data_IF_034121101797
#
_entry.id   IF_034121101797
#
_cell.length_a   1.000
_cell.length_b   1.000
_cell.length_c   1.000
_cell.angle_alpha   90.00
_cell.angle_beta   90.00
_cell.angle_gamma   90.00
#
_symmetry.space_group_name_H-M   'P 1'
#
loop_
_entity.id
_entity.type
_entity.pdbx_description
1 polymer ?
#
# COMPACT_ATOMS: atom_id res chain seq x y z
N UNK A 1 18.07 5.01 -8.13
CA UNK A 1 18.32 6.54 -8.74
C UNK A 1 17.78 6.53 -9.33
N UNK A 2 18.55 5.99 -10.62
CA UNK A 2 18.33 5.65 -12.35
C UNK A 2 16.92 5.06 -12.59
N UNK A 3 16.56 3.85 -11.55
CA UNK A 3 15.18 3.52 -11.95
C UNK A 3 13.93 4.15 -11.56
N UNK A 4 14.22 4.67 -10.41
CA UNK A 4 13.17 5.66 -10.33
C UNK A 4 12.88 6.85 -11.35
N UNK A 5 14.01 7.13 -11.74
CA UNK A 5 14.12 8.31 -12.58
C UNK A 5 13.75 7.95 -14.52
N UNK A 6 13.99 6.96 -14.57
CA UNK A 6 12.81 5.95 -15.99
C UNK A 6 11.42 5.94 -15.45
N UNK A 7 11.15 5.68 -14.43
CA UNK A 7 9.68 5.16 -13.69
C UNK A 7 9.11 6.80 -13.87
N UNK A 8 9.59 7.69 -13.42
CA UNK A 8 9.18 9.14 -13.27
C UNK A 8 9.20 10.02 -14.74
N UNK A 9 9.97 9.47 -15.41
CA UNK A 9 9.55 10.11 -17.36
C UNK A 9 8.80 9.13 -17.97
N UNK A 10 9.09 7.69 -17.34
CA UNK A 10 7.44 7.26 -18.64
C UNK A 10 6.08 7.73 -17.62
N UNK A 11 5.94 7.98 -16.27
CA UNK A 11 4.82 8.47 -15.95
C UNK A 11 4.68 9.82 -16.48
N UNK A 12 5.57 10.94 -16.54
CA UNK A 12 5.32 12.44 -16.42
C UNK A 12 4.78 12.09 -18.16
N UNK A 13 5.33 11.31 -19.15
CA UNK A 13 4.72 11.40 -20.61
C UNK A 13 3.53 11.35 -20.65
N UNK A 14 2.32 10.22 -19.58
CA UNK A 14 1.40 9.60 -19.68
C UNK A 14 0.84 10.88 -18.86
N UNK A 15 1.35 11.42 -17.64
CA UNK A 15 0.50 12.50 -17.68
C UNK A 15 0.71 13.90 -18.68
N UNK A 16 0.74 14.03 -19.57
CA UNK A 16 0.83 14.95 -20.76
C UNK A 16 0.57 14.46 -21.88
N UNK A 17 -0.38 14.83 -22.83
CA UNK A 17 -0.63 14.78 -24.07
C UNK A 17 -0.51 16.04 -24.82
N UNK A 18 -0.85 15.82 -26.07
CA UNK A 18 -0.84 16.84 -27.08
C UNK A 18 -2.18 16.61 -28.01
N UNK A 19 -2.49 17.34 -28.29
CA UNK A 19 -3.97 17.65 -29.45
C UNK A 19 -3.70 18.28 -30.35
N UNK A 20 -3.50 17.87 -31.86
CA UNK A 20 -3.23 18.67 -33.44
C UNK A 20 -4.59 18.07 -34.14
N UNK A 21 -5.14 19.30 -34.35
CA UNK A 21 -5.88 19.48 -35.49
C UNK A 21 -5.06 19.38 -36.89
N UNK A 22 -5.44 18.46 -37.89
CA UNK A 22 -4.68 18.96 -39.26
C UNK A 22 -6.35 19.43 -39.63
N UNK A 23 -6.10 20.55 -40.13
CA UNK A 23 -7.73 21.14 -41.46
C UNK A 23 -7.96 20.96 -42.46
N UNK A 24 -6.30 20.34 -43.13
CA UNK A 24 -6.50 19.76 -44.49
C UNK A 24 -7.24 18.38 -44.47
N UNK A 25 -7.16 17.93 -43.99
CA UNK A 25 -8.00 16.39 -43.92
C UNK A 25 -8.70 16.09 -42.87
N UNK A 26 -9.51 16.95 -42.14
CA UNK A 26 -9.61 16.71 -40.95
C UNK A 26 -9.60 16.06 -39.76
N UNK A 27 -8.60 15.54 -39.58
CA UNK A 27 -8.43 14.66 -38.54
C UNK A 27 -7.71 15.29 -37.37
N UNK A 28 -7.70 14.90 -36.05
CA UNK A 28 -6.79 14.92 -35.03
C UNK A 28 -5.44 13.88 -35.10
N UNK A 29 -4.39 14.54 -34.30
CA UNK A 29 -3.51 13.86 -33.88
C UNK A 29 -3.94 13.67 -32.30
N UNK A 30 -3.35 12.71 -31.36
CA UNK A 30 -3.10 11.93 -30.37
C UNK A 30 -1.68 11.89 -30.42
N UNK A 31 -1.09 12.82 -29.36
CA UNK A 31 0.81 12.38 -29.01
C UNK A 31 1.36 12.08 -30.41
N UNK A 32 1.12 13.04 -31.73
CA UNK A 32 1.31 12.24 -33.26
C UNK A 32 1.06 11.24 -33.55
N UNK A 33 0.00 10.71 -33.11
CA UNK A 33 -0.52 9.35 -33.38
C UNK A 33 -2.05 9.98 -34.12
N UNK A 34 -2.38 9.62 -35.39
CA UNK A 34 -3.75 9.71 -35.83
C UNK A 34 -4.88 9.26 -35.30
N UNK A 35 -5.71 9.73 -34.44
CA UNK A 35 -6.74 9.71 -33.61
C UNK A 35 -7.70 8.19 -34.22
N UNK A 36 -7.84 8.07 -35.84
CA UNK A 36 -8.59 7.24 -36.36
C UNK A 36 -7.48 5.39 -36.29
N UNK A 37 -6.68 5.75 -36.14
CA UNK A 37 -5.67 4.32 -36.22
C UNK A 37 -5.29 4.04 -35.21
N UNK A 38 -4.99 4.85 -33.83
CA UNK A 38 -5.06 4.02 -32.66
C UNK A 38 -5.89 3.36 -32.07
N UNK A 39 -5.61 1.61 -32.02
CA UNK A 39 -6.49 0.93 -31.19
C UNK A 39 -6.46 1.23 -29.69
N UNK A 40 -7.77 0.80 -29.27
CA UNK A 40 -7.55 0.47 -27.71
C UNK A 40 -6.69 -0.20 -27.14
N UNK A 41 -5.91 -1.32 -27.67
CA UNK A 41 -4.59 -2.41 -27.12
C UNK A 41 -3.22 -1.39 -26.76
N UNK A 42 -3.47 -0.35 -27.43
CA UNK A 42 -2.56 0.59 -27.44
C UNK A 42 -2.95 1.33 -25.76
N UNK A 43 -3.21 1.16 -25.17
CA UNK A 43 -3.81 1.93 -24.14
C UNK A 43 -3.09 0.89 -22.89
N UNK A 44 -3.71 -0.33 -22.96
CA UNK A 44 -3.93 -1.32 -21.94
C UNK A 44 -2.14 -2.18 -22.33
N UNK A 45 -1.09 -2.06 -23.59
CA UNK A 45 -0.02 -2.01 -23.18
C UNK A 45 0.69 -1.02 -22.29
N UNK A 46 0.74 0.06 -22.89
CA UNK A 46 1.05 1.46 -21.94
C UNK A 46 0.76 1.31 -20.30
N UNK A 47 -0.41 0.29 -19.99
CA UNK A 47 -0.59 0.20 -18.77
C UNK A 47 0.20 -0.78 -18.32
N UNK A 48 -0.04 -1.84 -18.91
CA UNK A 48 1.28 -2.97 -18.78
C UNK A 48 2.53 -2.45 -18.38
N UNK A 49 3.20 -1.91 -19.49
CA UNK A 49 4.50 -1.52 -19.05
C UNK A 49 4.60 -0.11 -17.81
N UNK A 50 4.49 -0.26 -17.53
CA UNK A 50 3.92 0.85 -16.52
C UNK A 50 3.71 0.22 -15.43
N UNK A 51 2.83 -0.57 -14.92
CA UNK A 51 2.51 -1.86 -14.35
C UNK A 51 4.12 -2.91 -13.64
N UNK A 52 4.46 -3.32 -14.87
CA UNK A 52 5.47 -4.19 -14.95
C UNK A 52 7.00 -2.92 -14.14
N UNK A 53 7.02 -1.68 -15.11
CA UNK A 53 8.32 -0.75 -14.29
C UNK A 53 7.96 -0.80 -13.05
N UNK A 54 7.14 -0.33 -12.26
CA UNK A 54 6.57 -0.23 -10.91
C UNK A 54 7.23 -1.80 -10.22
N UNK A 55 6.67 -2.81 -10.67
CA UNK A 55 6.94 -4.13 -9.68
C UNK A 55 8.54 -4.29 -9.85
N UNK A 56 9.53 -4.23 -11.25
CA UNK A 56 10.75 -4.25 -11.05
C UNK A 56 11.63 -3.32 -10.29
N UNK A 57 11.23 -2.45 -9.97
CA UNK A 57 11.93 -1.15 -9.77
C UNK A 57 11.73 -0.59 -8.46
N UNK A 58 10.52 -0.81 -7.66
CA UNK A 58 9.96 -0.83 -6.39
C UNK A 58 10.22 -1.72 -5.07
N UNK A 59 11.32 -1.11 -4.68
CA UNK A 59 10.94 -1.97 -2.66
C UNK A 59 9.66 -1.86 -2.04
N UNK A 60 8.49 -2.34 -1.73
CA UNK A 60 7.90 -1.99 -1.48
C UNK A 60 8.12 -2.08 0.30
N UNK A 61 8.77 -2.44 0.20
CA UNK A 61 9.29 -2.52 2.31
C UNK A 61 10.12 -1.14 2.14
N UNK A 62 10.58 -0.43 1.21
CA UNK A 62 11.11 1.22 1.66
C UNK A 62 10.44 2.13 1.73
N UNK A 63 10.32 3.01 2.48
CA UNK A 63 9.25 4.01 2.96
C UNK A 63 9.76 5.13 1.93
N UNK A 64 11.05 5.48 1.31
CA UNK A 64 11.06 6.07 0.57
C UNK A 64 10.81 5.83 -0.75
N UNK A 65 10.71 4.59 -1.20
CA UNK A 65 9.81 4.41 -2.46
C UNK A 65 8.18 4.11 -2.22
N UNK A 66 7.67 4.13 -1.25
CA UNK A 66 6.59 4.53 -1.06
C UNK A 66 6.18 5.67 -1.12
N UNK A 67 6.96 6.76 -0.48
CA UNK A 67 6.50 7.98 -0.42
C UNK A 67 6.69 8.39 -2.30
N UNK A 68 7.09 7.85 -2.54
CA UNK A 68 7.66 8.32 -4.66
C UNK A 68 6.24 7.70 -4.78
N UNK A 69 5.98 6.77 -4.58
CA UNK A 69 4.97 5.98 -5.10
C UNK A 69 3.65 6.87 -4.91
N UNK A 70 3.32 7.69 -3.44
CA UNK A 70 2.29 8.56 -2.78
C UNK A 70 2.58 9.69 -3.76
N UNK A 71 3.59 10.33 -3.71
CA UNK A 71 4.21 11.53 -4.82
C UNK A 71 3.77 10.93 -6.71
N UNK A 72 3.45 10.39 -7.03
CA UNK A 72 3.01 9.57 -8.55
C UNK A 72 1.34 9.61 -8.26
N UNK A 73 1.13 9.05 -7.25
CA UNK A 73 -0.47 8.88 -7.12
C UNK A 73 -1.28 10.12 -7.36
N UNK A 74 -0.41 11.32 -6.54
CA UNK A 74 -0.75 12.96 -6.27
C UNK A 74 -1.06 13.57 -7.40
N UNK A 75 -0.14 13.01 -8.59
CA UNK A 75 -0.18 13.87 -9.76
C UNK A 75 -0.78 13.15 -10.55
N UNK A 76 -1.07 11.60 -10.57
CA UNK A 76 -2.17 11.12 -11.18
C UNK A 76 -3.80 11.85 -11.30
N UNK A 77 -3.98 11.45 -9.57
CA UNK A 77 -4.99 12.22 -9.76
C UNK A 77 -5.26 13.57 -9.79
N UNK A 78 -4.34 14.51 -9.55
CA UNK A 78 -4.84 16.11 -10.62
C UNK A 78 -4.78 15.80 -11.66
N UNK A 79 -3.87 15.15 -12.33
CA UNK A 79 -4.35 14.97 -14.05
C UNK A 79 -5.28 14.29 -14.15
N UNK A 80 -6.20 13.30 -13.41
CA UNK A 80 -7.20 12.69 -13.60
C UNK A 80 -8.55 13.97 -13.67
N UNK A 81 -8.67 14.70 -12.74
CA UNK A 81 -9.26 15.87 -12.65
C UNK A 81 -9.60 16.65 -13.77
N UNK A 82 -8.39 16.66 -14.13
CA UNK A 82 -8.36 17.98 -15.73
C UNK A 82 -8.59 17.42 -16.55
N UNK A 83 -8.25 15.82 -16.28
CA UNK A 83 -8.29 15.33 -17.93
C UNK A 83 -10.23 15.32 -17.86
N UNK A 84 -10.67 14.32 -16.93
CA UNK A 84 -11.77 14.81 -16.60
C UNK A 84 -12.97 15.91 -16.89
N UNK A 85 -12.25 17.27 -16.76
CA UNK A 85 -13.00 18.53 -16.91
C UNK A 85 -12.31 18.72 -18.11
N UNK A 86 -11.65 17.81 -19.38
CA UNK A 86 -11.51 18.08 -20.30
C UNK A 86 -12.19 17.80 -21.29
N UNK A 87 -12.46 16.24 -20.81
CA UNK A 87 -13.63 15.00 -21.65
C UNK A 87 -15.21 15.49 -21.53
N UNK A 88 -15.12 16.32 -20.50
CA UNK A 88 -16.94 16.90 -20.27
C UNK A 88 -17.37 17.75 -21.22
N UNK A 89 -15.73 18.78 -21.94
CA UNK A 89 -16.31 19.87 -22.43
C UNK A 89 -16.16 19.19 -24.68
N UNK A 90 -15.52 18.09 -24.41
CA UNK A 90 -15.20 17.40 -25.57
C UNK A 90 -16.50 16.27 -25.86
N UNK A 91 -17.49 16.27 -24.76
CA UNK A 91 -18.39 15.59 -24.60
C UNK A 91 -19.66 16.24 -25.55
N UNK A 92 -19.62 17.23 -25.86
CA UNK A 92 -20.27 18.10 -26.63
C UNK A 92 -19.53 18.53 -28.01
N UNK A 93 -20.33 18.67 -28.99
CA UNK A 93 -20.46 18.92 -30.70
C UNK A 93 -19.29 20.61 -30.65
N UNK A 94 -19.78 21.42 -29.51
CA UNK A 94 -19.07 22.52 -29.96
C UNK A 94 -17.73 23.09 -29.11
N UNK A 95 -16.90 22.09 -28.59
CA UNK A 95 -15.93 21.93 -28.08
C UNK A 95 -14.61 23.58 -28.38
N UNK A 96 -14.34 24.02 -27.79
CA UNK A 96 -13.15 25.18 -28.15
C UNK A 96 -12.26 25.01 -28.76
N UNK A 97 -11.77 25.58 -29.67
CA UNK A 97 -10.24 25.28 -30.70
C UNK A 97 -9.59 25.76 -29.41
N UNK A 98 -9.61 26.57 -28.19
CA UNK A 98 -8.20 26.39 -27.13
C UNK A 98 -7.25 25.54 -27.09
N UNK A 99 -8.52 24.40 -27.05
CA UNK A 99 -8.18 22.82 -26.29
C UNK A 99 -6.83 22.13 -27.31
N UNK A 100 -6.44 22.67 -28.48
CA UNK A 100 -5.91 21.62 -29.46
C UNK A 100 -4.88 23.06 -30.01
N UNK A 101 -3.74 22.28 -30.82
CA UNK A 101 -2.99 22.79 -32.28
C UNK A 101 -3.31 22.78 -33.60
N UNK A 102 -3.47 23.63 -34.43
CA UNK A 102 -3.75 24.03 -35.73
C UNK A 102 -2.39 23.61 -36.51
N UNK A 103 -3.11 22.59 -37.56
CA UNK A 103 -2.01 22.52 -38.57
C UNK A 103 -2.86 22.55 -39.94
N UNK A 104 -2.36 23.24 -41.23
CA UNK A 104 -2.55 23.97 -42.38
C UNK A 104 -1.80 23.29 -43.52
N UNK A 105 -0.92 22.58 -42.90
CA UNK A 105 -0.19 21.60 -43.72
C UNK A 105 -0.70 19.85 -44.21
N UNK A 106 -0.46 19.76 -45.11
CA UNK A 106 -0.60 18.55 -46.03
C UNK A 106 0.38 17.33 -44.82
N UNK A 107 0.01 16.60 -43.91
CA UNK A 107 0.91 15.76 -43.33
C UNK A 107 1.72 14.69 -44.54
N UNK A 108 3.27 14.62 -43.91
CA UNK A 108 3.88 13.65 -44.75
C UNK A 108 4.02 12.52 -45.10
N UNK A 109 2.59 11.82 -43.80
CA UNK A 109 2.49 11.01 -43.73
C UNK A 109 0.70 10.75 -42.81
N UNK A 110 0.03 10.93 -44.04
CA UNK A 110 -1.23 11.06 -43.71
C UNK A 110 -2.19 9.70 -43.06
N UNK A 111 -3.21 9.88 -42.58
CA UNK A 111 -3.76 8.33 -42.21
C UNK A 111 -4.24 7.35 -43.50
N UNK A 112 -3.93 5.86 -43.06
CA UNK A 112 -4.89 5.50 -43.93
C UNK A 112 -6.70 5.28 -43.98
N UNK A 113 -6.61 6.03 -42.46
CA UNK A 113 -8.75 5.36 -42.54
C UNK A 113 -9.01 6.96 -42.85
N UNK A 114 -10.09 7.01 -43.02
CA UNK A 114 -10.51 8.31 -42.92
C UNK A 114 -11.82 8.54 -41.90
N UNK A 115 -11.68 9.15 -41.21
CA UNK A 115 -12.65 9.81 -39.59
C UNK A 115 -13.95 9.03 -40.01
N UNK A 116 -14.75 8.76 -41.05
CA UNK A 116 -15.90 8.59 -41.81
C UNK A 116 -15.77 6.85 -42.19
N UNK A 117 -14.47 6.23 -41.89
CA UNK A 117 -14.49 4.95 -42.19
C UNK A 117 -14.52 4.86 -40.68
N UNK A 118 -15.31 4.15 -40.47
CA UNK A 118 -15.67 2.61 -39.22
C UNK A 118 -15.40 1.53 -39.36
N UNK A 119 -14.76 0.98 -39.26
CA UNK A 119 -14.13 -0.87 -39.40
C UNK A 119 -14.99 -1.67 -38.82
N UNK A 120 -15.04 -2.36 -38.74
CA UNK A 120 -16.18 -3.69 -38.40
C UNK A 120 -14.67 -4.40 -37.20
N UNK A 121 -14.94 -4.74 -36.17
CA UNK A 121 -13.96 -5.96 -35.39
C UNK A 121 -13.65 -6.96 -36.00
N UNK A 122 -12.51 -7.25 -36.30
CA UNK A 122 -11.78 -7.97 -36.91
C UNK A 122 -10.41 -8.59 -36.49
N UNK A 123 -9.80 -9.62 -36.57
CA UNK A 123 -8.65 -10.24 -35.84
C UNK A 123 -7.37 -9.10 -36.50
N UNK A 124 -7.41 -8.44 -37.23
CA UNK A 124 -6.58 -7.37 -37.82
C UNK A 124 -6.48 -5.98 -37.10
N UNK A 125 -7.48 -5.55 -36.45
CA UNK A 125 -7.69 -4.92 -35.79
C UNK A 125 -7.76 -5.00 -34.01
N UNK A 126 -7.33 -6.32 -33.49
CA UNK A 126 -7.50 -6.57 -32.12
C UNK A 126 -9.26 -6.80 -31.95
N UNK A 127 -9.77 -6.94 -32.22
CA UNK A 127 -11.67 -6.60 -32.67
C UNK A 127 -11.87 -5.81 -31.73
N UNK A 128 -11.54 -4.90 -31.93
CA UNK A 128 -11.82 -3.11 -31.41
C UNK A 128 -13.15 -2.86 -32.45
N UNK A 129 -14.23 -2.49 -31.18
CA UNK A 129 -15.46 -2.52 -31.73
C UNK A 129 -15.61 -1.00 -31.14
N UNK A 130 -14.78 0.09 -31.73
CA UNK A 130 -14.51 1.44 -31.69
C UNK A 130 -16.06 1.84 -32.45
N UNK A 131 -16.13 1.37 -33.88
CA UNK A 131 -17.11 1.98 -34.18
C UNK A 131 -18.24 2.02 -34.09
N UNK A 132 -19.03 1.99 -32.79
CA UNK A 132 -20.09 1.42 -31.90
C UNK A 132 -20.03 2.37 -31.13
N UNK A 133 -18.63 2.68 -30.59
CA UNK A 133 -19.09 3.90 -29.31
C UNK A 133 -18.61 5.24 -30.08
N UNK A 134 -17.95 5.20 -31.36
CA UNK A 134 -17.84 6.73 -32.26
C UNK A 134 -19.36 7.15 -32.48
N UNK A 135 -20.22 5.75 -32.91
CA UNK A 135 -21.52 6.42 -33.19
C UNK A 135 -22.10 6.71 -32.11
N UNK A 136 -22.30 6.27 -30.68
CA UNK A 136 -22.87 6.51 -29.44
C UNK A 136 -22.24 8.06 -28.90
N UNK A 137 -20.90 8.49 -29.11
CA UNK A 137 -20.27 9.38 -29.21
C UNK A 137 -21.30 10.62 -29.91
N UNK A 138 -21.45 10.17 -31.22
CA UNK A 138 -21.73 11.41 -32.31
C UNK A 138 -23.42 11.31 -32.04
N UNK A 139 -24.34 10.53 -31.55
CA UNK A 139 -25.39 10.27 -30.79
C UNK A 139 -25.52 11.29 -29.43
N UNK A 140 -24.47 11.04 -28.78
CA UNK A 140 -24.65 12.14 -27.47
C UNK A 140 -24.19 13.30 -28.43
N UNK A 141 -23.20 14.07 -28.62
CA UNK A 141 -23.11 15.20 -28.77
C UNK A 141 -24.62 15.91 -29.73
N UNK A 142 -25.45 15.20 -29.96
CA UNK A 142 -26.79 15.68 -31.09
C UNK A 142 -28.10 15.14 -30.33
N UNK A 143 -27.76 14.72 -29.00
CA UNK A 143 -29.01 14.11 -28.32
C UNK A 143 -30.02 13.51 -29.38
N UNK A 144 -29.31 12.34 -30.33
CA UNK A 144 -30.22 11.45 -31.72
C UNK A 144 -30.49 10.05 -30.53
N UNK A 145 -31.94 10.22 -29.93
CA UNK A 145 -32.57 9.31 -29.54
C UNK A 145 -32.58 7.74 -30.19
N UNK A 146 -32.53 6.73 -29.84
CA UNK A 146 -32.79 5.44 -30.43
C UNK A 146 -34.01 5.39 -31.46
N UNK A 147 -35.07 6.24 -31.33
CA UNK A 147 -36.10 6.32 -32.14
C UNK A 147 -36.13 6.76 -33.59
N UNK A 148 -35.40 7.68 -33.45
CA UNK A 148 -34.75 8.19 -35.03
C UNK A 148 -34.33 7.91 -35.63
N UNK A 149 -34.20 6.56 -35.44
CA UNK A 149 -33.32 5.22 -36.30
C UNK A 149 -34.26 4.91 -37.42
N UNK A 150 -34.15 5.27 -38.27
CA UNK A 150 -35.21 4.26 -39.24
C UNK A 150 -33.87 3.20 -39.81
N UNK A 151 -33.76 1.93 -40.05
CA UNK A 151 -32.70 1.59 -40.52
C UNK A 151 -32.43 1.70 -42.37
N UNK A 152 -33.10 2.76 -42.50
CA UNK A 152 -32.39 2.82 -44.26
C UNK A 152 -31.84 4.10 -43.80
N UNK A 153 -31.57 5.27 -43.18
CA UNK A 153 -30.82 6.13 -43.14
C UNK A 153 -29.55 6.02 -42.57
N UNK A 154 -28.33 6.17 -43.27
CA UNK A 154 -27.05 6.70 -42.63
C UNK A 154 -27.16 7.99 -41.31
N UNK A 155 -26.04 8.10 -40.60
CA UNK A 155 -25.70 8.76 -39.32
C UNK A 155 -25.60 10.13 -40.25
N UNK A 156 -25.02 10.14 -41.31
CA UNK A 156 -24.03 11.31 -42.16
C UNK A 156 -25.97 12.02 -42.66
N UNK A 157 -26.70 11.08 -43.39
CA UNK A 157 -27.56 11.86 -43.83
C UNK A 157 -28.73 12.94 -42.45
N UNK A 158 -28.72 11.81 -41.58
CA UNK A 158 -29.33 12.28 -40.14
C UNK A 158 -28.77 13.87 -39.47
N UNK A 159 -27.28 13.92 -39.51
CA UNK A 159 -26.49 14.82 -39.42
C UNK A 159 -26.86 16.07 -40.39
N UNK A 160 -26.71 15.54 -41.69
CA UNK A 160 -27.12 16.76 -42.63
C UNK A 160 -28.27 17.38 -42.70
N UNK A 161 -29.78 16.41 -42.49
CA UNK A 161 -30.75 16.38 -42.89
C UNK A 161 -31.69 17.14 -41.63
N UNK A 162 -31.40 16.79 -40.13
CA UNK A 162 -31.52 16.87 -39.17
C UNK A 162 -31.17 18.12 -38.17
N UNK A 163 -30.05 17.96 -37.78
CA UNK A 163 -29.30 18.86 -37.40
C UNK A 163 -28.16 20.23 -38.18
N UNK A 164 -28.57 20.04 -39.55
CA UNK A 164 -28.48 20.97 -40.52
C UNK A 164 -26.64 21.26 -40.42
N UNK A 165 -25.63 20.28 -40.31
CA UNK A 165 -24.36 19.94 -40.32
C UNK A 165 -24.31 20.19 -41.83
N UNK A 166 -23.13 21.09 -41.93
CA UNK A 166 -22.42 20.96 -43.93
C UNK A 166 -22.16 19.74 -44.06
N UNK A 167 -22.07 19.34 -45.55
CA UNK A 167 -21.32 18.47 -45.94
C UNK A 167 -19.99 18.13 -45.89
N UNK A 168 -19.35 19.08 -45.70
CA UNK A 168 -17.91 18.83 -45.49
C UNK A 168 -17.40 19.30 -44.20
N UNK A 169 -18.67 19.45 -43.00
CA UNK A 169 -18.31 19.79 -41.55
C UNK A 169 -18.49 18.54 -41.17
N UNK A 170 -19.19 17.24 -41.93
CA UNK A 170 -19.67 15.83 -41.14
C UNK A 170 -17.71 15.03 -40.50
N UNK A 171 -16.97 15.27 -41.80
CA UNK A 171 -15.88 14.36 -41.54
C UNK A 171 -15.23 15.37 -40.16
N UNK A 172 -15.49 16.32 -40.17
CA UNK A 172 -15.16 16.53 -38.32
C UNK A 172 -15.36 15.88 -37.68
N UNK A 173 -16.90 15.83 -37.55
CA UNK A 173 -18.14 15.27 -36.00
C UNK A 173 -17.61 13.92 -36.25
N UNK A 174 -17.31 13.21 -37.14
CA UNK A 174 -16.25 11.97 -36.66
C UNK A 174 -15.24 11.84 -36.52
N UNK A 175 -14.15 12.25 -36.71
CA UNK A 175 -13.03 13.09 -35.94
C UNK A 175 -12.49 13.61 -34.87
N UNK A 176 -13.67 14.48 -34.55
CA UNK A 176 -13.94 14.83 -33.13
C UNK A 176 -14.23 13.43 -31.67
N UNK A 177 -15.69 12.56 -32.56
CA UNK A 177 -15.97 11.30 -31.61
C UNK A 177 -14.96 10.62 -31.53
N UNK A 178 -13.68 10.56 -32.88
CA UNK A 178 -12.75 9.50 -32.79
C UNK A 178 -11.84 10.04 -31.44
N UNK A 179 -11.59 11.77 -31.23
CA UNK A 179 -10.39 11.93 -30.59
C UNK A 179 -11.32 11.80 -28.55
N UNK A 180 -12.61 11.84 -28.53
CA UNK A 180 -13.23 11.90 -27.31
C UNK A 180 -13.14 10.26 -27.22
N UNK A 181 -13.35 9.36 -27.69
CA UNK A 181 -12.80 8.15 -27.76
C UNK A 181 -11.47 7.83 -27.43
N UNK A 182 -10.48 8.49 -27.90
CA UNK A 182 -9.07 8.00 -27.54
C UNK A 182 -8.80 9.03 -26.51
N UNK A 183 -9.57 9.34 -26.00
CA UNK A 183 -9.33 10.75 -24.69
C UNK A 183 -10.28 10.24 -23.52
N UNK A 184 -10.78 8.91 -23.41
CA UNK A 184 -11.76 8.19 -22.86
C UNK A 184 -11.29 7.31 -22.71
N UNK A 185 -10.42 6.23 -23.08
CA UNK A 185 -9.41 5.56 -23.00
C UNK A 185 -8.03 5.89 -22.57
N UNK A 186 -7.67 7.13 -22.45
CA UNK A 186 -6.63 7.53 -21.57
C UNK A 186 -6.84 7.73 -20.28
N UNK A 187 -7.90 8.42 -19.89
CA UNK A 187 -8.45 8.39 -18.57
C UNK A 187 -8.89 7.24 -18.10
N UNK A 188 -9.58 6.06 -18.59
CA UNK A 188 -9.70 4.91 -18.07
C UNK A 188 -7.97 3.98 -17.69
N UNK A 189 -7.39 4.13 -18.57
CA UNK A 189 -5.84 3.88 -18.86
C UNK A 189 -5.11 4.37 -17.21
N UNK A 190 -5.00 6.22 -16.91
CA UNK A 190 -5.54 6.85 -15.71
C UNK A 190 -5.99 6.35 -14.48
N UNK A 191 -7.05 5.92 -14.63
CA UNK A 191 -8.18 5.55 -13.54
C UNK A 191 -6.94 4.32 -13.13
N UNK A 192 -7.11 2.79 -13.90
CA UNK A 192 -6.54 1.44 -13.73
C UNK A 192 -5.11 1.91 -13.02
N UNK A 193 -4.02 2.79 -13.44
CA UNK A 193 -2.70 3.19 -12.98
C UNK A 193 -3.14 3.38 -11.76
N UNK A 194 -3.67 4.22 -11.34
CA UNK A 194 -4.00 5.36 -10.40
C UNK A 194 -4.82 4.08 -9.05
N UNK A 195 -5.12 3.60 -9.20
CA UNK A 195 -6.06 2.46 -8.63
C UNK A 195 -5.01 1.32 -8.11
N UNK A 196 -4.46 0.85 -8.72
CA UNK A 196 -2.63 0.04 -8.98
C UNK A 196 -1.92 0.67 -8.06
N UNK A 197 -1.93 1.85 -7.93
CA UNK A 197 -0.66 2.39 -6.88
C UNK A 197 -1.87 2.89 -5.41
N UNK A 198 -2.77 3.33 -5.67
CA UNK A 198 -3.58 3.08 -4.00
C UNK A 198 -3.62 1.74 -3.75
N UNK A 199 -3.71 0.51 -4.40
CA UNK A 199 -3.75 -0.37 -3.80
C UNK A 199 -2.14 -0.80 -2.96
N UNK A 200 -0.93 -0.36 -3.46
CA UNK A 200 0.37 -0.61 -3.20
C UNK A 200 0.60 0.31 -1.63
N UNK A 201 0.22 1.38 -1.72
CA UNK A 201 0.18 2.71 -0.57
C UNK A 201 -1.39 2.28 0.46
N UNK A 202 -1.93 1.78 0.26
CA UNK A 202 -3.32 0.99 0.87
C UNK A 202 -2.43 0.20 2.00
N UNK A 203 -1.93 -1.24 0.95
CA UNK A 203 -1.69 -1.94 1.79
C UNK A 203 0.00 -2.13 2.89
N UNK A 204 1.27 -1.00 2.26
CA UNK A 204 1.53 -0.51 3.06
C UNK A 204 1.49 0.11 4.52
N UNK A 205 0.65 0.93 4.33
CA UNK A 205 0.00 1.83 5.42
C UNK A 205 -0.83 0.86 6.45
N UNK A 206 -1.70 -0.43 5.96
CA UNK A 206 -1.89 -0.89 7.12
C UNK A 206 -1.11 -2.09 7.49
N UNK A 207 0.18 -2.15 6.68
CA UNK A 207 0.84 -2.65 7.34
C UNK A 207 1.90 -2.48 8.86
N UNK A 208 2.11 -0.98 8.14
CA UNK A 208 2.83 0.16 8.93
C UNK A 208 1.26 0.39 10.61
N UNK A 209 0.42 0.64 10.05
CA UNK A 209 0.02 0.34 11.40
C UNK A 209 -0.23 -0.40 12.06
N UNK A 210 -0.71 -1.79 11.27
CA UNK A 210 -0.71 -3.28 12.52
C UNK A 210 1.04 -3.34 12.88
N UNK A 211 1.87 -2.89 12.41
CA UNK A 211 3.13 -3.01 13.33
C UNK A 211 3.13 -2.01 14.54
N UNK A 212 2.97 -0.97 14.30
CA UNK A 212 2.76 0.35 15.25
C UNK A 212 1.83 -0.26 16.45
N UNK A 213 0.91 -0.26 15.92
CA UNK A 213 -0.78 -0.87 16.88
C UNK A 213 0.09 -1.76 18.18
N UNK A 214 0.45 -3.19 17.08
CA UNK A 214 1.34 -4.05 18.02
C UNK A 214 2.65 -3.74 18.77
N UNK A 215 3.33 -2.72 18.39
CA UNK A 215 4.46 -2.15 19.11
C UNK A 215 4.20 -1.03 20.55
N UNK A 216 3.04 -0.19 19.69
CA UNK A 216 3.26 0.27 21.04
C UNK A 216 2.27 -0.10 22.25
N UNK A 217 1.90 -1.10 22.03
CA UNK A 217 1.12 -1.94 23.35
C UNK A 217 1.56 -2.61 23.73
N UNK A 218 2.68 -3.00 23.85
CA UNK A 218 4.04 -3.89 24.43
C UNK A 218 5.30 -3.31 25.20
N UNK A 219 4.99 -2.17 25.81
CA UNK A 219 5.92 -1.79 26.24
C UNK A 219 6.81 -2.79 27.74
N UNK A 220 8.06 -3.42 27.38
CA UNK A 220 8.27 -4.64 28.41
C UNK A 220 8.85 -4.30 29.59
N UNK A 221 8.60 -2.48 29.83
CA UNK A 221 9.66 -1.92 30.91
C UNK A 221 8.01 -1.39 32.07
N UNK A 222 7.01 -1.88 31.26
CA UNK A 222 5.81 -1.74 32.33
C UNK A 222 5.02 -3.15 32.79
N UNK A 223 6.14 -4.33 32.38
CA UNK A 223 5.33 -5.55 33.13
C UNK A 223 6.60 -5.25 34.50
N UNK A 224 4.99 -5.39 35.66
CA UNK A 224 5.89 -5.67 37.10
C UNK A 224 5.91 -6.49 37.54
N UNK A 225 6.88 -7.05 37.94
CA UNK A 225 7.14 -8.43 38.26
C UNK A 225 7.58 -8.10 40.20
N UNK A 226 6.18 -8.74 40.77
CA UNK A 226 5.72 -8.50 42.32
C UNK A 226 5.98 -9.29 42.50
N UNK A 227 6.92 -9.94 43.76
CA UNK A 227 6.96 -10.93 44.71
C UNK A 227 6.62 -10.78 45.91
N UNK A 228 5.74 -11.84 46.38
CA UNK A 228 5.50 -12.12 47.87
C UNK A 228 6.44 -12.63 48.57
N UNK A 229 7.54 -11.87 48.44
CA UNK A 229 8.95 -11.85 49.15
C UNK A 229 9.59 -10.47 50.23
N UNK A 230 9.90 -11.11 51.11
CA UNK A 230 10.68 -9.85 51.91
C UNK A 230 12.29 -9.25 51.05
N UNK A 231 12.34 -8.40 50.97
CA UNK A 231 13.68 -8.00 49.92
C UNK A 231 14.57 -8.96 50.40
N UNK A 232 15.04 -9.18 51.43
CA UNK A 232 16.35 -10.32 52.07
C UNK A 232 15.92 -11.71 51.67
N UNK A 233 14.48 -12.55 51.22
CA UNK A 233 14.16 -13.69 50.36
C UNK A 233 14.83 -13.46 49.36
N UNK A 234 13.44 -12.47 48.56
CA UNK A 234 14.15 -12.18 47.18
C UNK A 234 15.51 -12.06 46.78
N UNK A 235 16.43 -11.83 47.83
CA UNK A 235 17.77 -11.74 47.42
C UNK A 235 18.62 -12.99 47.58
N UNK A 236 17.53 -13.84 48.52
CA UNK A 236 17.98 -15.27 48.64
C UNK A 236 17.31 -16.32 47.24
N UNK A 237 16.76 -15.84 46.47
CA UNK A 237 16.35 -16.32 45.27
C UNK A 237 17.00 -16.89 44.09
N UNK A 238 17.17 -15.05 43.87
CA UNK A 238 18.22 -15.14 43.13
C UNK A 238 19.82 -15.63 43.16
N UNK A 239 19.92 -14.85 44.35
CA UNK A 239 20.78 -15.72 44.92
C UNK A 239 21.53 -17.36 44.29
N UNK A 240 20.30 -17.93 44.97
CA UNK A 240 20.46 -19.30 45.09
C UNK A 240 20.29 -20.17 43.44
N UNK A 241 19.08 -19.15 43.00
CA UNK A 241 19.26 -19.43 41.41
C UNK A 241 20.21 -19.77 40.20
N UNK A 242 21.00 -18.44 40.83
CA UNK A 242 22.08 -18.32 40.13
C UNK A 242 23.28 -19.45 40.30
N UNK A 243 23.83 -19.98 42.10
CA UNK A 243 24.62 -20.82 42.42
C UNK A 243 24.31 -21.58 41.79
N UNK A 244 23.33 -22.25 42.41
CA UNK A 244 22.93 -23.93 41.41
C UNK A 244 22.90 -23.70 39.90
N UNK A 245 23.05 -22.98 39.00
CA UNK A 245 23.11 -22.59 37.89
C UNK A 245 21.34 -22.83 37.10
N UNK A 246 20.74 -22.59 37.48
CA UNK A 246 19.05 -22.32 37.06
C UNK A 246 18.83 -20.98 36.41
N UNK A 247 20.04 -20.12 36.53
CA UNK A 247 20.50 -18.52 35.87
C UNK A 247 22.12 -18.92 35.81
N UNK A 248 22.23 -18.61 34.55
CA UNK A 248 23.62 -18.70 33.86
C UNK A 248 24.57 -18.47 34.50
N UNK A 249 25.62 -18.38 34.40
CA UNK A 249 27.00 -17.61 35.19
C UNK A 249 27.60 -16.94 33.93
N UNK A 250 27.73 -15.16 34.29
CA UNK A 250 28.40 -14.78 33.31
C UNK A 250 29.80 -15.01 33.49
N UNK A 251 30.15 -15.53 32.71
CA UNK A 251 32.18 -15.91 32.57
C UNK A 251 32.60 -15.14 32.67
N UNK A 252 32.11 -13.42 33.01
CA UNK A 252 33.07 -12.03 32.84
C UNK A 252 32.75 -12.23 34.69
N UNK A 253 31.75 -12.44 35.03
CA UNK A 253 31.73 -12.23 36.58
C UNK A 253 32.30 -13.16 37.73
N UNK A 254 33.94 -12.15 37.62
CA UNK A 254 34.88 -12.87 38.24
C UNK A 254 34.73 -12.39 40.05
N UNK A 255 34.78 -13.16 40.84
CA UNK A 255 34.24 -13.19 42.21
C UNK A 255 34.79 -11.93 42.88
N UNK A 256 33.76 -11.10 43.32
CA UNK A 256 33.61 -10.96 44.98
C UNK A 256 32.46 -10.32 45.01
N UNK A 257 31.16 -9.62 44.60
CA UNK A 257 29.92 -9.27 44.31
C UNK A 257 28.64 -9.45 43.17
N UNK A 258 29.26 -10.64 42.77
CA UNK A 258 28.16 -10.83 41.84
C UNK A 258 27.51 -9.86 41.07
N UNK A 259 28.20 -8.25 40.69
CA UNK A 259 27.74 -7.23 39.94
C UNK A 259 27.08 -6.97 39.04
N UNK A 260 26.66 -8.09 38.25
CA UNK A 260 25.81 -7.85 37.18
C UNK A 260 24.90 -8.82 37.65
N UNK A 261 24.68 -9.26 38.63
CA UNK A 261 22.90 -9.88 38.89
C UNK A 261 22.26 -8.83 40.00
N UNK A 262 22.95 -8.73 40.61
CA UNK A 262 23.16 -7.37 41.30
C UNK A 262 22.41 -5.86 40.86
N UNK A 263 22.85 -5.97 39.89
CA UNK A 263 22.77 -4.31 38.74
C UNK A 263 21.56 -4.88 38.12
N UNK A 264 21.11 -6.20 37.71
CA UNK A 264 19.94 -6.41 36.56
C UNK A 264 18.52 -6.59 37.41
N UNK A 265 18.75 -7.00 38.61
CA UNK A 265 18.08 -6.99 39.86
C UNK A 265 17.03 -5.60 40.08
N UNK A 266 18.57 -4.77 40.36
CA UNK A 266 18.65 -3.15 40.85
C UNK A 266 17.47 -2.05 39.46
N UNK A 267 17.71 -2.48 38.41
CA UNK A 267 17.62 -1.70 37.32
C UNK A 267 16.43 -2.11 36.73
N UNK A 268 16.13 -3.72 36.90
CA UNK A 268 14.31 -4.13 36.63
C UNK A 268 13.71 -3.97 37.10
N UNK A 269 12.30 -3.93 36.56
CA UNK A 269 10.55 -3.40 37.40
C UNK A 269 10.61 -4.77 37.78
N UNK A 270 11.06 -5.17 38.64
CA UNK A 270 11.03 -6.33 40.05
C UNK A 270 11.04 -5.21 41.34
N UNK A 271 9.88 -5.66 42.07
CA UNK A 271 9.21 -5.56 43.43
C UNK A 271 9.17 -6.61 44.44
N UNK A 272 9.46 -6.16 45.44
CA UNK A 272 8.97 -7.13 46.86
C UNK A 272 8.21 -6.29 47.91
N UNK A 273 6.97 -7.87 48.76
CA UNK A 273 6.63 -7.09 49.27
C UNK A 273 7.03 -7.02 50.80
N UNK A 274 6.91 -5.53 51.15
CA UNK A 274 7.30 -4.78 52.57
C UNK A 274 5.76 -4.31 53.43
N UNK A 275 5.72 -4.91 54.11
CA UNK A 275 4.69 -4.91 55.47
C UNK A 275 3.37 -5.17 54.82
N UNK A 276 3.10 -4.10 53.21
CA UNK A 276 1.65 -4.92 53.12
C UNK A 276 1.84 -4.18 51.42
N UNK A 277 3.07 -3.42 51.03
CA UNK A 277 2.93 -2.94 49.71
C UNK A 277 4.05 -3.30 48.68
N UNK A 278 3.72 -3.60 47.39
CA UNK A 278 5.03 -4.02 46.95
C UNK A 278 6.10 -2.78 46.62
N UNK A 279 7.54 -2.84 47.11
CA UNK A 279 8.46 -1.55 46.98
C UNK A 279 9.40 -1.82 46.26
N UNK A 280 9.61 -1.18 45.03
CA UNK A 280 10.83 -1.72 43.70
C UNK A 280 12.31 -2.13 44.79
N UNK A 281 12.71 -3.28 43.90
CA UNK A 281 13.95 -3.90 44.61
C UNK A 281 15.00 -2.81 43.72
N UNK A 282 15.72 -2.34 44.96
CA UNK A 282 17.03 -1.42 44.55
C UNK A 282 17.76 -1.56 45.55
N UNK A 283 19.12 -1.80 45.54
CA UNK A 283 20.05 -1.25 46.84
C UNK A 283 20.12 -3.18 47.23
N UNK A 284 20.34 -3.93 46.37
CA UNK A 284 20.39 -5.13 46.66
C UNK A 284 21.24 -5.92 47.70
N UNK A 285 22.33 -4.97 47.82
CA UNK A 285 23.63 -5.35 48.45
C UNK A 285 23.87 -5.57 49.80
N UNK A 286 22.72 -5.74 50.63
CA UNK A 286 22.52 -6.58 52.06
C UNK A 286 22.16 -7.40 51.75
N UNK A 287 21.16 -7.83 50.98
CA UNK A 287 20.17 -8.83 50.75
C UNK A 287 20.71 -9.85 49.87
N UNK A 288 21.98 -10.46 49.86
CA UNK A 288 23.07 -11.34 48.68
C UNK A 288 24.40 -11.16 49.31
N UNK A 289 24.39 -11.37 51.00
CA UNK A 289 25.84 -11.31 51.47
C UNK A 289 26.48 -12.56 50.92
N UNK A 290 28.09 -12.28 50.66
CA UNK A 290 29.24 -12.93 49.87
C UNK A 290 29.54 -13.98 50.91
N UNK A 291 29.76 -15.38 50.79
CA UNK A 291 30.31 -16.19 51.76
C UNK A 291 31.67 -15.83 52.47
N UNK A 292 32.38 -14.77 52.46
CA UNK A 292 33.47 -14.25 53.15
C UNK A 292 32.87 -13.67 54.88
N UNK A 293 32.43 -14.28 55.92
CA UNK A 293 32.34 -13.35 56.73
C UNK A 293 30.81 -13.27 57.01
N UNK A 294 30.22 -14.07 56.38
CA UNK A 294 28.81 -13.85 56.68
C UNK A 294 28.52 -14.23 57.96
N UNK A 295 27.03 -13.64 58.90
CA UNK A 295 26.87 -13.91 60.32
C UNK A 295 25.91 -15.12 60.15
N UNK A 296 26.01 -16.09 61.11
CA UNK A 296 25.37 -17.09 61.39
C UNK A 296 24.29 -17.13 60.96
N UNK A 297 23.29 -16.34 61.65
CA UNK A 297 21.82 -15.51 61.53
C UNK A 297 21.61 -15.63 60.23
N UNK A 298 22.17 -14.49 58.99
CA UNK A 298 22.39 -15.02 57.78
C UNK A 298 21.94 -16.28 56.93
N UNK A 299 22.98 -17.09 57.05
CA UNK A 299 22.85 -18.67 56.58
C UNK A 299 21.80 -19.57 57.37
N UNK A 300 20.96 -19.18 58.62
CA UNK A 300 19.80 -19.59 58.92
C UNK A 300 18.71 -19.07 58.42
N UNK A 301 18.89 -17.77 58.29
CA UNK A 301 17.47 -17.20 57.56
C UNK A 301 17.38 -17.41 55.97
N UNK A 302 18.54 -17.94 55.57
CA UNK A 302 18.74 -18.65 54.01
C UNK A 302 18.35 -20.12 53.86
N UNK A 303 19.17 -20.87 54.80
CA UNK A 303 18.57 -21.87 54.94
C UNK A 303 17.17 -22.45 55.36
N UNK A 304 16.41 -21.31 56.44
CA UNK A 304 14.47 -21.39 56.16
C UNK A 304 14.17 -20.89 55.24
N UNK A 305 14.35 -20.29 54.52
CA UNK A 305 14.35 -19.76 53.07
C UNK A 305 14.17 -20.99 52.21
N UNK A 306 15.11 -21.34 51.64
CA UNK A 306 15.23 -22.67 51.13
C UNK A 306 13.95 -23.38 51.48
N UNK A 307 14.04 -24.12 52.37
CA UNK A 307 13.16 -24.80 53.28
C UNK A 307 11.57 -24.39 52.99
N UNK A 308 11.53 -23.49 53.31
CA UNK A 308 9.79 -23.02 52.95
C UNK A 308 9.55 -22.70 51.41
N UNK A 309 10.40 -22.93 50.60
CA UNK A 309 10.51 -22.88 49.09
C UNK A 309 10.36 -23.94 48.86
N UNK A 310 11.29 -25.27 49.10
CA UNK A 310 11.07 -26.72 48.83
C UNK A 310 9.78 -27.36 49.46
N UNK A 311 9.67 -26.74 50.50
CA UNK A 311 7.86 -27.04 50.80
C UNK A 311 6.71 -26.82 50.02
N UNK A 312 7.08 -25.76 49.36
CA UNK A 312 5.92 -24.78 48.07
C UNK A 312 5.96 -25.73 47.10
N UNK A 313 7.14 -25.47 46.67
CA UNK A 313 7.31 -26.76 45.75
C UNK A 313 6.94 -28.41 45.53
N UNK A 314 7.24 -29.04 46.32
CA UNK A 314 6.55 -29.84 46.80
C UNK A 314 5.28 -30.06 46.91
N UNK A 315 4.61 -29.22 47.18
CA UNK A 315 3.01 -28.56 46.96
C UNK A 315 2.21 -28.76 45.88
N UNK A 316 3.62 -28.30 45.04
CA UNK A 316 3.09 -27.67 43.67
C UNK A 316 3.33 -29.01 42.73
N UNK A 317 4.61 -29.91 43.41
CA UNK A 317 4.31 -31.20 42.40
C UNK A 317 3.14 -31.88 42.53
N UNK A 318 2.91 -32.22 44.08
CA UNK A 318 1.56 -33.07 44.39
C UNK A 318 0.02 -32.39 43.59
N UNK A 319 -0.24 -30.99 43.60
CA UNK A 319 -0.91 -30.85 42.98
C UNK A 319 -0.77 -30.90 41.32
N UNK A 320 0.16 -31.05 40.76
CA UNK A 320 0.49 -31.55 39.05
C UNK A 320 0.23 -32.54 38.91
N UNK A 321 0.63 -33.88 40.05
CA UNK A 321 0.51 -35.25 39.58
C UNK A 321 -0.96 -35.70 39.84
N UNK A 322 -2.03 -34.69 40.47
CA UNK A 322 -3.10 -35.38 40.64
C UNK A 322 -4.03 -34.87 39.79
N UNK A 323 -3.75 -33.65 39.38
CA UNK A 323 -3.72 -33.34 38.04
C UNK A 323 -3.71 -34.11 37.01
N UNK A 324 -2.43 -34.83 36.76
CA UNK A 324 -1.88 -35.83 35.84
C UNK A 324 -2.89 -36.99 35.88
N UNK A 325 -2.88 -37.09 37.25
CA UNK A 325 -4.40 -38.27 37.26
C UNK A 325 -5.35 -38.25 36.95
N UNK A 326 -5.72 -37.42 36.91
CA UNK A 326 -7.02 -36.89 36.66
C UNK A 326 -7.30 -36.55 35.28
N UNK A 327 -6.33 -35.94 34.32
CA UNK A 327 -6.57 -36.08 32.85
C UNK A 327 -6.94 -37.51 32.61
N UNK A 328 -5.65 -38.39 32.93
CA UNK A 328 -5.78 -39.80 32.40
C UNK A 328 -7.24 -40.12 32.76
N UNK A 329 -7.75 -40.01 33.86
CA UNK A 329 -9.48 -40.79 34.34
C UNK A 329 -10.15 -39.95 33.27
N UNK A 330 -9.95 -39.34 33.00
CA UNK A 330 -10.79 -38.46 31.58
C UNK A 330 -10.52 -38.68 29.94
N UNK A 331 -9.57 -39.38 30.22
CA UNK A 331 -9.16 -39.76 28.33
C UNK A 331 -7.99 -38.79 27.73
N UNK A 332 -7.20 -37.95 28.36
CA UNK A 332 -6.42 -37.34 27.83
C UNK A 332 -5.06 -37.52 27.90
#
# INVERSE_FOLDING_TARGET
>A
MLKLVKLNLEIEKLLKFDIEYNNVIQNFLYNKNWVTEIPSIYFEETKEKIENLIDENIDYTDEKNILFIESILEDIQKFSVSLTQLLKRYSTYNFSSDDWSMSLVFPDNPPQISPMDLPEPKPSNFFDAKNEIIIEVIKNFFNIGTSLYDESETLENILIKEFNIEEDEVEFVFAKAHLTYILTLHLEMIHDIGNFLKSITTVYNRRKSNIEENLNSFIPEDLKLEFDLTKTNLGHLFYNLYEIGIIAKDKTDVKDERTSLKNYINHANIFYLDKSIYTKAQKMTKAMPVARGTDSKILENEITFLNDLVGKLSQRIDSLTEKKVDLKKKGY
#
